data_IF_579587179229
#
_entry.id   IF_579587179229
#
_cell.length_a   1.000
_cell.length_b   1.000
_cell.length_c   1.000
_cell.angle_alpha   90.00
_cell.angle_beta   90.00
_cell.angle_gamma   90.00
#
_symmetry.space_group_name_H-M   'P 1'
#
loop_
_entity.id
_entity.type
_entity.pdbx_description
1 polymer ?
#
# COMPACT_ATOMS: atom_id res chain seq x y z
N UNK A 1 18.21 -15.71 -24.74
CA UNK A 1 17.12 -16.47 -25.89
C UNK A 1 15.79 -16.11 -25.72
N UNK A 2 15.26 -16.54 -24.69
CA UNK A 2 13.90 -16.44 -24.22
C UNK A 2 13.30 -14.35 -24.87
N UNK A 3 13.97 -14.16 -23.78
CA UNK A 3 13.95 -12.49 -24.59
C UNK A 3 13.95 -11.87 -26.01
N UNK A 4 14.62 -12.82 -26.87
CA UNK A 4 15.14 -12.22 -28.02
C UNK A 4 13.53 -12.62 -29.07
N UNK A 5 13.03 -14.20 -28.28
CA UNK A 5 11.58 -14.62 -29.41
C UNK A 5 10.24 -13.06 -28.46
N UNK A 6 10.82 -13.32 -27.69
CA UNK A 6 9.32 -12.27 -27.02
C UNK A 6 9.22 -10.86 -27.33
N UNK A 7 10.87 -10.03 -27.93
CA UNK A 7 10.91 -8.84 -28.34
C UNK A 7 10.02 -8.25 -29.33
N UNK A 8 9.25 -7.68 -29.67
CA UNK A 8 8.88 -7.48 -30.98
C UNK A 8 9.24 -6.51 -32.19
N UNK A 9 10.81 -6.23 -31.46
CA UNK A 9 11.36 -5.42 -32.17
C UNK A 9 13.02 -5.99 -32.36
N UNK A 10 12.90 -7.00 -32.09
CA UNK A 10 13.59 -8.45 -32.01
C UNK A 10 13.85 -8.54 -33.87
N UNK A 11 14.97 -8.99 -34.55
CA UNK A 11 15.16 -10.02 -35.96
C UNK A 11 14.57 -11.47 -35.39
N UNK A 12 14.37 -11.77 -34.56
CA UNK A 12 13.90 -13.28 -33.99
C UNK A 12 12.84 -13.19 -33.75
N UNK A 13 11.79 -12.32 -33.24
CA UNK A 13 11.12 -12.32 -32.55
C UNK A 13 10.14 -12.91 -33.51
N UNK A 14 9.25 -14.25 -32.71
CA UNK A 14 8.31 -15.41 -32.68
C UNK A 14 7.48 -15.20 -31.38
N UNK A 15 6.45 -14.66 -31.66
CA UNK A 15 5.34 -14.58 -30.04
C UNK A 15 4.86 -15.70 -29.75
N UNK A 16 4.80 -16.73 -30.83
CA UNK A 16 4.16 -18.09 -30.30
C UNK A 16 5.06 -18.83 -29.61
N UNK A 17 6.10 -19.01 -30.05
CA UNK A 17 7.32 -19.69 -28.92
C UNK A 17 7.43 -19.30 -27.87
N UNK A 18 7.29 -17.28 -27.57
CA UNK A 18 7.34 -16.72 -26.64
C UNK A 18 6.23 -17.23 -25.54
N UNK A 19 4.84 -17.31 -26.38
CA UNK A 19 3.80 -17.40 -25.41
C UNK A 19 3.69 -19.15 -24.84
N UNK A 20 4.47 -19.94 -25.67
CA UNK A 20 4.47 -21.92 -25.35
C UNK A 20 5.17 -21.62 -24.26
N UNK A 21 6.19 -21.27 -24.12
CA UNK A 21 7.25 -20.93 -23.05
C UNK A 21 7.18 -20.19 -21.60
N UNK A 22 6.32 -19.37 -21.54
CA UNK A 22 5.50 -19.07 -20.57
C UNK A 22 4.30 -19.83 -20.22
N UNK A 23 3.39 -20.35 -20.81
CA UNK A 23 2.74 -21.51 -20.87
C UNK A 23 3.20 -22.49 -19.67
N UNK A 24 3.78 -22.98 -20.22
CA UNK A 24 4.95 -24.12 -19.63
C UNK A 24 5.40 -23.97 -18.41
N UNK A 25 6.05 -22.82 -18.40
CA UNK A 25 6.70 -21.84 -16.96
C UNK A 25 5.54 -22.03 -15.92
N UNK A 26 4.32 -21.13 -16.32
CA UNK A 26 2.75 -21.15 -15.46
C UNK A 26 3.10 -22.71 -15.08
N UNK A 27 2.36 -23.19 -15.94
CA UNK A 27 2.24 -24.89 -15.70
C UNK A 27 3.24 -25.72 -14.73
N UNK A 28 4.81 -25.61 -15.04
CA UNK A 28 5.12 -26.50 -14.37
C UNK A 28 5.25 -25.64 -12.63
N UNK A 29 4.69 -24.21 -12.57
CA UNK A 29 4.93 -23.78 -11.26
C UNK A 29 4.04 -24.32 -10.80
N UNK A 30 3.11 -24.31 -11.66
CA UNK A 30 1.31 -24.71 -10.84
C UNK A 30 1.33 -26.14 -10.48
N UNK A 31 2.03 -27.04 -11.32
CA UNK A 31 2.51 -28.30 -11.13
C UNK A 31 3.48 -28.72 -9.88
N UNK A 32 4.48 -27.88 -9.10
CA UNK A 32 5.40 -28.18 -8.55
C UNK A 32 4.54 -27.54 -7.16
N UNK A 33 3.75 -26.36 -7.34
CA UNK A 33 2.32 -26.00 -6.03
C UNK A 33 2.06 -27.36 -5.55
N UNK A 34 1.15 -27.65 -6.89
CA UNK A 34 0.10 -28.80 -6.32
C UNK A 34 0.81 -30.42 -5.84
N UNK A 35 2.04 -30.51 -6.13
CA UNK A 35 2.93 -32.19 -5.93
C UNK A 35 3.20 -31.60 -4.28
N UNK A 36 3.92 -30.13 -3.76
CA UNK A 36 4.17 -29.47 -2.47
C UNK A 36 3.10 -29.72 -1.48
N UNK A 37 1.70 -29.18 -2.05
CA UNK A 37 0.61 -28.77 -1.16
C UNK A 37 0.07 -30.53 -0.93
N UNK A 38 -0.43 -31.11 -2.12
CA UNK A 38 -1.08 -32.44 -2.11
C UNK A 38 -0.81 -33.63 -1.91
N UNK A 39 0.55 -33.68 -2.45
CA UNK A 39 1.57 -34.89 -1.93
C UNK A 39 2.13 -34.92 -0.37
N UNK A 40 2.99 -33.94 -0.13
CA UNK A 40 3.59 -33.79 0.41
C UNK A 40 3.40 -33.01 1.86
N UNK A 41 2.16 -32.85 1.72
CA UNK A 41 1.36 -31.91 2.88
C UNK A 41 2.24 -30.31 3.45
N UNK A 42 3.04 -29.90 2.80
CA UNK A 42 3.53 -28.93 3.10
C UNK A 42 2.76 -27.35 2.53
N UNK A 43 3.19 -26.69 3.22
CA UNK A 43 2.52 -25.39 3.22
C UNK A 43 3.02 -24.12 1.94
N UNK A 44 2.93 -23.91 0.96
CA UNK A 44 3.61 -22.85 0.10
C UNK A 44 2.83 -21.83 0.37
N UNK A 45 3.82 -20.85 0.79
CA UNK A 45 2.99 -19.36 1.55
C UNK A 45 3.38 -18.44 0.21
N UNK A 46 3.94 -18.69 -1.18
CA UNK A 46 4.90 -17.58 -1.78
C UNK A 46 5.14 -18.43 -3.37
N UNK A 47 5.23 -17.98 -4.41
CA UNK A 47 5.32 -18.21 -5.60
C UNK A 47 6.00 -17.07 -6.84
N UNK A 48 6.91 -16.57 -7.10
CA UNK A 48 6.74 -16.14 -8.39
C UNK A 48 8.10 -16.76 -9.51
N UNK A 49 7.29 -16.87 -10.56
CA UNK A 49 7.97 -17.28 -11.84
C UNK A 49 8.53 -19.21 -12.23
N UNK A 50 9.89 -19.00 -11.41
CA UNK A 50 10.60 -19.44 -11.16
C UNK A 50 11.24 -20.33 -9.74
N UNK A 51 10.48 -20.00 -8.56
CA UNK A 51 10.27 -20.14 -8.09
C UNK A 51 9.27 -20.04 -6.63
N UNK A 52 9.37 -21.25 -5.34
CA UNK A 52 8.48 -22.03 -4.65
C UNK A 52 9.24 -21.13 -3.22
N UNK A 53 8.16 -20.90 -2.04
CA UNK A 53 8.78 -20.09 -0.70
C UNK A 53 7.90 -21.60 0.14
N UNK A 54 8.04 -22.49 0.89
CA UNK A 54 7.80 -23.82 1.86
C UNK A 54 7.83 -23.22 2.92
N UNK A 55 6.38 -22.81 3.89
CA UNK A 55 6.41 -22.76 5.06
C UNK A 55 6.47 -24.29 5.87
N UNK A 56 7.69 -24.19 6.71
CA UNK A 56 8.19 -25.74 7.18
C UNK A 56 7.49 -25.74 8.63
N UNK A 57 7.35 -24.88 9.21
CA UNK A 57 6.87 -24.64 10.75
C UNK A 57 7.32 -25.22 11.67
N UNK A 58 9.29 -24.97 11.45
CA UNK A 58 10.17 -25.69 12.37
C UNK A 58 11.08 -24.76 12.42
N UNK A 59 11.72 -24.28 13.59
CA UNK A 59 12.65 -24.00 14.03
C UNK A 59 14.11 -24.52 13.70
N UNK A 60 14.53 -25.58 13.79
CA UNK A 60 15.42 -26.25 13.32
C UNK A 60 15.54 -26.53 11.98
N UNK A 61 16.85 -25.85 11.52
CA UNK A 61 17.58 -25.54 10.09
C UNK A 61 17.88 -26.79 9.51
N UNK A 62 18.01 -27.83 10.32
CA UNK A 62 18.59 -29.35 9.30
C UNK A 62 17.89 -30.28 8.96
N UNK A 63 15.97 -29.71 9.72
CA UNK A 63 15.32 -30.46 9.39
C UNK A 63 14.23 -29.40 8.46
N UNK A 64 14.31 -28.49 8.57
CA UNK A 64 13.88 -27.68 7.50
C UNK A 64 14.63 -28.28 5.90
N UNK A 65 15.96 -27.94 6.10
CA UNK A 65 16.70 -28.56 5.03
C UNK A 65 16.69 -30.07 4.57
N UNK A 66 16.10 -30.74 5.41
CA UNK A 66 16.05 -32.59 5.22
C UNK A 66 14.28 -32.47 4.25
N UNK A 67 13.40 -31.44 4.78
CA UNK A 67 12.22 -31.45 4.03
C UNK A 67 12.39 -30.96 2.81
N UNK A 68 13.56 -29.56 2.37
CA UNK A 68 14.03 -29.26 1.06
C UNK A 68 14.44 -30.35 0.46
N UNK A 69 15.16 -31.04 0.95
CA UNK A 69 16.11 -32.25 -0.24
C UNK A 69 14.71 -33.30 -0.51
N UNK A 70 13.79 -33.67 0.43
CA UNK A 70 12.71 -34.38 0.08
C UNK A 70 11.57 -33.98 -1.27
N UNK A 71 11.65 -32.24 -1.28
CA UNK A 71 10.55 -31.84 -2.35
C UNK A 71 11.59 -31.74 -3.62
N UNK A 72 12.73 -31.18 -3.18
CA UNK A 72 13.80 -31.26 -4.46
C UNK A 72 13.68 -32.78 -5.20
N UNK A 73 13.83 -33.73 -4.42
CA UNK A 73 14.01 -35.31 -4.88
C UNK A 73 12.68 -35.43 -5.94
N UNK A 74 11.45 -35.24 -5.07
CA UNK A 74 10.01 -35.66 -5.59
C UNK A 74 10.33 -34.49 -6.92
N UNK A 75 10.22 -33.37 -7.07
CA UNK A 75 10.32 -32.13 -8.18
C UNK A 75 11.04 -33.11 -9.28
N UNK A 76 12.10 -33.15 -8.75
CA UNK A 76 13.27 -33.57 -10.30
C UNK A 76 12.97 -34.98 -10.71
N UNK A 77 11.53 -35.99 -10.11
CA UNK A 77 11.65 -37.08 -10.77
C UNK A 77 10.59 -36.62 -11.98
N UNK A 78 9.98 -35.78 -12.15
CA UNK A 78 9.20 -35.40 -12.78
C UNK A 78 9.35 -34.55 -13.96
N UNK A 79 10.66 -34.15 -13.91
CA UNK A 79 11.73 -33.36 -15.29
C UNK A 79 12.77 -33.78 -15.83
N UNK A 80 13.06 -34.10 -16.97
CA UNK A 80 14.08 -34.76 -17.56
C UNK A 80 15.41 -33.38 -17.37
N UNK A 81 15.09 -32.14 -17.86
CA UNK A 81 16.08 -30.63 -18.41
C UNK A 81 15.71 -29.91 -17.54
N UNK A 82 15.19 -30.06 -16.14
CA UNK A 82 14.54 -29.16 -15.77
C UNK A 82 14.80 -29.59 -14.24
N UNK A 83 15.90 -28.77 -13.32
CA UNK A 83 15.56 -29.29 -11.95
C UNK A 83 15.59 -28.19 -10.93
N UNK A 84 14.57 -28.63 -9.88
CA UNK A 84 14.68 -27.50 -9.00
C UNK A 84 15.99 -27.59 -7.83
N UNK A 85 16.28 -26.34 -7.22
CA UNK A 85 17.07 -26.56 -5.92
C UNK A 85 16.96 -25.65 -5.15
N UNK A 86 17.54 -25.91 -3.48
CA UNK A 86 17.67 -24.78 -2.62
C UNK A 86 18.11 -24.00 -2.67
N UNK A 87 17.82 -22.56 -2.89
CA UNK A 87 18.40 -21.35 -3.47
C UNK A 87 18.58 -20.80 -1.71
N UNK A 88 17.81 -20.65 -0.52
CA UNK A 88 18.06 -20.43 0.65
C UNK A 88 16.96 -21.11 1.46
N UNK A 89 17.49 -20.64 2.90
CA UNK A 89 16.47 -21.01 4.24
C UNK A 89 16.27 -19.57 5.08
N UNK A 90 15.09 -19.19 5.47
CA UNK A 90 14.57 -18.31 5.99
C UNK A 90 14.29 -18.49 7.31
N UNK A 91 15.04 -17.84 8.07
CA UNK A 91 14.38 -17.97 9.45
C UNK A 91 12.78 -17.23 10.33
N UNK A 92 12.77 -16.25 9.30
CA UNK A 92 11.83 -14.82 9.71
C UNK A 92 11.55 -14.10 7.86
N UNK A 93 10.01 -13.81 8.25
CA UNK A 93 10.65 -13.23 6.66
C UNK A 93 8.53 -12.09 7.01
N UNK A 94 8.61 -11.05 6.12
CA UNK A 94 7.77 -10.44 6.34
C UNK A 94 7.52 -10.38 4.73
N UNK A 95 6.16 -11.40 4.50
CA UNK A 95 5.54 -11.18 2.95
C UNK A 95 4.40 -10.06 2.73
N UNK A 96 4.95 -8.88 2.16
CA UNK A 96 3.82 -7.69 1.80
C UNK A 96 3.23 -7.86 0.86
N UNK A 97 3.58 -8.16 -0.01
CA UNK A 97 2.95 -8.24 -1.97
C UNK A 97 3.75 -8.82 -2.17
N UNK A 98 3.06 -9.19 -4.04
CA UNK A 98 3.69 -9.69 -5.04
C UNK A 98 5.05 -8.79 -5.55
N UNK A 99 6.32 -9.45 -5.30
CA UNK A 99 7.59 -8.89 -5.37
C UNK A 99 7.94 -8.08 -3.98
N UNK A 100 7.45 -7.86 -3.13
CA UNK A 100 8.08 -7.54 -2.31
C UNK A 100 7.72 -7.73 -0.47
N UNK A 101 8.84 -8.58 -0.12
CA UNK A 101 9.62 -9.20 0.88
C UNK A 101 10.69 -8.20 1.54
N UNK A 102 10.73 -9.14 2.39
CA UNK A 102 12.11 -9.07 3.46
C UNK A 102 12.45 -10.43 4.47
N UNK A 103 13.11 -10.85 4.65
CA UNK A 103 13.26 -12.32 4.97
C UNK A 103 15.16 -11.97 5.92
N UNK A 104 15.12 -13.02 7.00
CA UNK A 104 16.41 -13.01 7.58
C UNK A 104 16.94 -14.66 6.77
N UNK A 105 17.79 -14.24 5.61
CA UNK A 105 18.33 -15.69 5.09
C UNK A 105 19.37 -16.00 5.91
N UNK A 106 19.64 -17.11 6.07
CA UNK A 106 20.60 -18.75 6.93
C UNK A 106 21.69 -18.72 6.02
N UNK A 107 22.75 -18.80 6.13
CA UNK A 107 23.55 -19.32 5.43
C UNK A 107 23.35 -21.10 5.63
N UNK A 108 23.93 -21.73 4.38
CA UNK A 108 23.35 -23.01 4.22
C UNK A 108 24.89 -23.47 4.19
N UNK A 109 26.35 -23.15 4.40
CA UNK A 109 27.28 -23.52 5.09
C UNK A 109 27.19 -24.37 6.42
N UNK A 110 26.32 -24.10 7.53
CA UNK A 110 26.22 -24.51 8.69
C UNK A 110 26.67 -23.40 9.42
N UNK A 111 26.96 -22.19 9.25
CA UNK A 111 27.32 -21.00 9.61
C UNK A 111 26.15 -20.51 10.04
N UNK A 112 26.29 -19.45 11.72
CA UNK A 112 24.74 -18.93 12.16
C UNK A 112 24.85 -17.68 11.71
N UNK A 113 25.12 -17.12 10.51
CA UNK A 113 25.37 -15.74 9.57
C UNK A 113 23.70 -15.50 8.91
N UNK A 114 23.35 -14.89 9.46
CA UNK A 114 22.30 -14.16 8.97
C UNK A 114 22.21 -12.96 8.28
N UNK A 115 21.77 -13.35 7.25
CA UNK A 115 21.57 -11.51 6.28
C UNK A 115 20.11 -11.31 6.14
N UNK A 116 20.02 -10.08 6.42
CA UNK A 116 18.56 -9.34 5.90
C UNK A 116 18.54 -9.26 4.32
N UNK A 117 17.76 -9.83 3.56
CA UNK A 117 17.11 -9.94 2.06
C UNK A 117 15.87 -9.07 2.47
N UNK A 118 16.58 -7.68 1.20
CA UNK A 118 15.17 -6.79 0.90
C UNK A 118 15.09 -7.18 -0.95
N UNK A 119 13.73 -7.38 -0.98
CA UNK A 119 13.28 -7.45 -2.09
C UNK A 119 12.22 -6.52 -2.41
N UNK A 120 11.55 -5.68 -3.59
CA UNK A 120 11.06 -4.56 -3.75
C UNK A 120 10.43 -3.59 -2.73
N UNK A 121 11.29 -3.73 -1.31
CA UNK A 121 10.98 -2.86 -0.60
C UNK A 121 11.38 -1.42 -0.98
N UNK A 122 10.70 -0.04 -0.13
CA UNK A 122 10.65 1.15 -0.51
C UNK A 122 12.84 1.86 -0.27
N UNK A 123 13.25 1.02 1.04
CA UNK A 123 14.63 1.36 1.30
C UNK A 123 15.48 0.62 0.05
N UNK A 124 14.68 -0.09 -0.78
CA UNK A 124 16.09 -0.08 -1.74
C UNK A 124 15.82 0.43 -3.13
N UNK A 125 15.01 1.29 -3.11
CA UNK A 125 14.68 2.07 -3.74
C UNK A 125 15.50 3.72 -4.12
N UNK A 126 15.49 4.10 -5.43
CA UNK A 126 16.08 5.50 -5.57
C UNK A 126 15.69 7.06 -4.71
N UNK A 127 14.48 6.98 -4.91
CA UNK A 127 13.40 7.80 -5.18
C UNK A 127 12.92 8.69 -3.55
N UNK A 128 13.57 7.49 -2.71
CA UNK A 128 13.40 7.94 -1.00
C UNK A 128 14.81 8.85 -0.56
N UNK A 129 13.94 9.69 0.59
CA UNK A 129 15.29 9.95 1.40
C UNK A 129 15.88 9.13 2.11
N UNK A 130 17.25 9.09 2.82
CA UNK A 130 18.18 8.88 3.17
C UNK A 130 17.60 8.58 4.69
N UNK A 131 16.92 9.51 5.20
CA UNK A 131 16.55 9.62 6.23
C UNK A 131 15.18 8.82 6.39
N UNK A 132 14.08 8.75 5.53
CA UNK A 132 13.56 7.18 5.23
C UNK A 132 13.86 5.87 5.19
N UNK A 133 14.78 5.94 4.39
CA UNK A 133 15.17 4.42 4.25
C UNK A 133 15.89 3.87 5.88
N UNK A 134 16.83 4.82 6.44
CA UNK A 134 17.26 4.50 7.65
C UNK A 134 16.18 4.02 8.79
N UNK A 135 14.92 4.86 8.99
CA UNK A 135 13.90 4.66 9.58
C UNK A 135 13.10 3.34 9.26
N UNK A 136 13.17 3.11 7.97
CA UNK A 136 12.15 1.78 7.43
C UNK A 136 13.18 0.58 7.66
N UNK A 137 14.64 0.81 7.95
CA UNK A 137 15.75 -0.10 8.00
C UNK A 137 15.46 -0.64 9.56
N UNK A 138 15.33 0.60 10.22
CA UNK A 138 14.88 0.31 11.85
C UNK A 138 13.73 -0.06 11.96
N UNK A 139 12.85 -0.04 11.71
CA UNK A 139 11.75 -0.60 11.53
C UNK A 139 11.75 -2.29 11.33
N UNK A 140 12.41 -2.46 9.91
CA UNK A 140 12.23 -3.46 9.58
C UNK A 140 13.22 -4.52 10.31
N UNK A 141 14.00 -4.09 10.82
CA UNK A 141 15.08 -4.71 12.09
C UNK A 141 14.37 -4.97 13.34
N UNK A 142 13.14 -4.43 13.86
CA UNK A 142 12.39 -4.13 14.89
C UNK A 142 11.73 -5.53 14.41
N UNK A 143 10.55 -5.76 13.36
CA UNK A 143 9.58 -6.71 12.95
C UNK A 143 10.71 -8.04 12.83
N UNK A 144 11.70 -7.98 12.41
CA UNK A 144 12.23 -9.32 12.16
C UNK A 144 13.28 -9.63 13.32
N UNK A 145 13.60 -8.57 14.38
CA UNK A 145 14.02 -9.01 15.59
C UNK A 145 13.74 -10.38 16.33
N UNK A 146 12.81 -10.93 16.34
CA UNK A 146 11.50 -11.95 16.85
C UNK A 146 11.07 -11.19 18.54
N UNK A 147 11.56 -10.05 18.93
CA UNK A 147 10.52 -9.93 20.00
C UNK A 147 8.94 -9.44 20.16
N UNK A 148 8.45 -9.76 20.97
CA UNK A 148 7.16 -9.84 21.30
C UNK A 148 6.12 -8.53 20.23
N UNK A 149 5.18 -8.69 20.09
CA UNK A 149 4.34 -7.83 19.20
C UNK A 149 4.38 -6.35 19.59
N UNK A 150 3.65 -5.97 20.53
CA UNK A 150 3.99 -5.23 21.46
C UNK A 150 5.09 -4.22 22.16
N UNK A 151 6.27 -5.26 22.29
CA UNK A 151 8.00 -4.28 22.42
C UNK A 151 8.03 -3.87 21.14
N UNK A 152 7.87 -4.47 19.87
CA UNK A 152 8.41 -4.20 18.54
C UNK A 152 7.51 -2.62 18.33
N UNK A 153 6.01 -2.91 18.22
CA UNK A 153 5.31 -1.92 18.11
C UNK A 153 5.69 -0.21 18.82
N UNK A 154 6.03 -0.65 20.07
CA UNK A 154 6.04 0.28 21.27
C UNK A 154 7.61 0.89 20.52
N UNK A 155 8.92 -0.27 20.12
CA UNK A 155 9.91 0.76 19.79
C UNK A 155 10.02 1.41 18.80
N UNK A 156 8.87 0.52 17.58
CA UNK A 156 8.74 1.53 16.58
C UNK A 156 7.79 2.91 16.55
N UNK A 157 7.01 3.00 17.75
CA UNK A 157 6.09 4.20 18.07
C UNK A 157 7.37 5.11 18.95
N UNK A 158 7.34 4.98 19.91
CA UNK A 158 8.83 5.49 20.32
C UNK A 158 9.84 5.89 19.44
N UNK A 159 10.69 5.24 18.32
CA UNK A 159 11.38 5.76 17.37
C UNK A 159 10.53 6.91 16.28
N UNK A 160 9.72 6.85 16.06
CA UNK A 160 9.16 7.80 15.08
C UNK A 160 8.37 9.21 16.14
N UNK A 161 8.39 9.19 16.92
CA UNK A 161 7.94 10.51 18.16
C UNK A 161 9.66 11.27 18.62
N UNK A 162 9.97 10.41 18.59
CA UNK A 162 11.89 10.90 18.67
C UNK A 162 12.15 11.47 17.31
N UNK A 163 12.40 10.43 16.07
CA UNK A 163 12.34 11.20 14.42
C UNK A 163 11.64 12.93 14.56
N UNK A 164 10.72 12.74 14.98
CA UNK A 164 9.81 13.99 14.83
C UNK A 164 10.39 14.87 15.52
N UNK A 165 10.69 14.88 16.76
CA UNK A 165 11.35 15.80 17.53
C UNK A 165 12.60 16.12 17.72
N UNK A 166 13.67 15.27 16.82
CA UNK A 166 14.39 15.67 16.01
C UNK A 166 14.40 16.02 14.91
N UNK A 167 13.54 15.94 14.27
CA UNK A 167 13.39 17.01 12.84
C UNK A 167 12.87 18.36 13.37
N UNK A 168 12.01 18.28 13.99
CA UNK A 168 11.43 19.79 14.12
C UNK A 168 12.44 20.39 15.04
N UNK A 169 13.43 19.78 15.97
CA UNK A 169 14.78 20.71 16.34
C UNK A 169 15.72 20.93 15.59
N UNK A 170 15.88 20.37 14.37
CA UNK A 170 17.17 21.17 13.48
C UNK A 170 18.07 20.25 13.07
N UNK A 171 17.66 18.90 14.23
CA UNK A 171 19.32 17.77 14.90
C UNK A 171 19.55 16.91 13.34
N UNK A 172 18.59 17.01 12.72
CA UNK A 172 18.98 15.73 11.30
C UNK A 172 19.51 17.06 10.46
N UNK A 173 21.15 16.06 10.18
CA UNK A 173 21.63 16.24 8.92
C UNK A 173 20.99 16.65 7.57
N UNK A 174 21.44 17.77 6.77
CA UNK A 174 20.58 18.14 5.48
C UNK A 174 20.40 17.43 4.45
N UNK A 175 21.80 16.12 4.52
CA UNK A 175 22.58 15.04 3.70
C UNK A 175 21.37 13.73 4.15
N UNK A 176 20.68 13.91 4.89
CA UNK A 176 19.78 12.47 4.96
C UNK A 176 18.43 13.05 4.33
N UNK A 177 17.94 14.23 4.18
CA UNK A 177 17.03 15.11 3.53
C UNK A 177 17.22 14.77 1.80
N UNK A 178 18.20 14.85 1.18
CA UNK A 178 18.28 14.44 -0.54
C UNK A 178 17.72 13.18 -1.01
N UNK A 179 17.32 13.43 -1.89
CA UNK A 179 15.96 12.77 -2.89
C UNK A 179 17.21 12.62 -4.16
N UNK A 180 17.32 11.60 -4.66
CA UNK A 180 17.66 11.59 -6.22
C UNK A 180 17.17 10.26 -7.08
N UNK A 181 16.98 10.82 -8.12
CA UNK A 181 16.13 10.92 -9.33
C UNK A 181 17.15 10.63 -10.79
N UNK A 182 16.89 9.90 -11.09
CA UNK A 182 17.30 10.05 -13.06
C UNK A 182 16.67 10.27 -13.92
N UNK A 183 17.59 11.12 -14.75
CA UNK A 183 16.52 11.26 -15.77
C UNK A 183 16.63 10.87 -17.00
N UNK A 184 15.56 10.47 -17.84
CA UNK A 184 15.60 9.44 -18.58
C UNK A 184 15.58 10.15 -19.83
N UNK A 185 15.10 11.35 -20.05
CA UNK A 185 15.76 12.24 -21.48
C UNK A 185 16.16 13.34 -20.69
N UNK A 186 16.66 14.63 -21.85
CA UNK A 186 16.54 15.88 -21.20
C UNK A 186 15.63 16.55 -20.86
N UNK A 187 15.79 17.11 -20.12
CA UNK A 187 14.73 18.26 -18.52
C UNK A 187 13.65 19.03 -19.53
N UNK A 188 14.06 19.60 -20.57
CA UNK A 188 13.61 20.29 -22.07
C UNK A 188 12.20 19.36 -22.94
N UNK A 189 12.47 18.00 -22.62
CA UNK A 189 11.76 16.97 -23.93
C UNK A 189 10.57 16.63 -22.84
N UNK A 190 10.76 16.55 -21.08
CA UNK A 190 10.16 16.42 -20.04
C UNK A 190 8.11 17.10 -20.24
N UNK A 191 7.23 16.38 -20.85
CA UNK A 191 5.89 16.85 -21.08
C UNK A 191 5.51 17.71 -19.67
N UNK A 192 5.65 16.53 -18.38
CA UNK A 192 5.23 16.67 -17.40
C UNK A 192 6.22 17.70 -16.57
N UNK A 193 7.36 18.48 -16.64
CA UNK A 193 8.07 19.06 -16.59
C UNK A 193 8.18 19.32 -14.90
N UNK A 194 6.92 20.27 -14.92
CA UNK A 194 5.94 20.83 -13.77
C UNK A 194 5.61 20.21 -12.16
N UNK A 195 5.24 19.32 -12.79
CA UNK A 195 5.17 17.88 -11.62
C UNK A 195 6.10 17.26 -11.12
N UNK A 196 7.37 17.36 -11.65
CA UNK A 196 8.46 16.49 -11.46
C UNK A 196 9.69 17.67 -11.13
N UNK A 197 9.63 17.50 -9.57
CA UNK A 197 11.06 17.43 -8.49
C UNK A 197 12.29 17.72 -9.07
N UNK A 198 13.11 16.53 -9.45
CA UNK A 198 14.20 16.77 -10.33
C UNK A 198 13.95 16.92 -11.65
N UNK A 199 13.36 17.07 -12.58
CA UNK A 199 12.92 17.98 -13.60
C UNK A 199 13.04 19.28 -13.37
N UNK A 200 12.64 20.12 -12.68
CA UNK A 200 12.29 21.79 -12.16
C UNK A 200 13.61 21.60 -11.89
N UNK A 201 14.58 20.75 -10.97
CA UNK A 201 15.74 21.29 -10.16
C UNK A 201 17.19 21.22 -11.39
N UNK A 202 16.34 20.20 -12.56
CA UNK A 202 17.55 20.00 -13.39
C UNK A 202 17.31 21.35 -14.78
N UNK A 203 16.30 21.95 -14.76
CA UNK A 203 16.33 23.03 -15.62
C UNK A 203 16.86 24.02 -14.80
N UNK A 204 16.45 24.58 -14.05
CA UNK A 204 17.02 25.83 -12.74
C UNK A 204 18.73 25.47 -12.86
N UNK A 205 18.95 24.45 -12.63
CA UNK A 205 20.45 24.22 -12.71
C UNK A 205 21.26 24.41 -14.06
N UNK A 206 20.46 24.52 -15.38
CA UNK A 206 21.03 24.85 -16.51
C UNK A 206 20.82 25.60 -16.94
N UNK A 207 19.65 26.91 -16.44
CA UNK A 207 19.33 28.39 -16.28
C UNK A 207 20.91 28.80 -15.31
N UNK A 208 21.34 28.70 -14.57
CA UNK A 208 22.11 29.38 -13.86
C UNK A 208 23.49 28.71 -14.60
N UNK A 209 23.95 28.08 -15.43
CA UNK A 209 24.91 27.73 -16.25
C UNK A 209 25.46 26.65 -16.21
N UNK A 210 25.13 26.07 -15.61
CA UNK A 210 25.57 24.05 -15.08
C UNK A 210 24.99 23.58 -16.66
N UNK A 211 26.65 22.60 -17.20
CA UNK A 211 26.39 21.72 -17.88
C UNK A 211 26.41 20.53 -17.83
N UNK A 212 26.19 20.33 -16.56
CA UNK A 212 25.78 18.43 -16.23
C UNK A 212 24.04 18.47 -16.11
N UNK A 213 23.46 17.62 -16.71
CA UNK A 213 21.90 17.36 -16.40
C UNK A 213 21.44 16.62 -17.93
N UNK A 214 22.12 15.82 -18.61
CA UNK A 214 21.98 14.97 -19.56
C UNK A 214 20.63 13.56 -19.36
N UNK A 215 20.49 13.37 -20.29
CA UNK A 215 19.89 11.90 -20.13
C UNK A 215 20.85 10.74 -19.71
N UNK A 216 20.13 10.42 -18.87
CA UNK A 216 20.81 9.64 -17.37
C UNK A 216 21.48 9.65 -16.31
N UNK A 217 21.90 11.12 -16.56
CA UNK A 217 22.47 11.57 -14.85
C UNK A 217 21.37 11.42 -13.55
N UNK A 218 21.92 11.58 -12.91
CA UNK A 218 20.99 11.39 -11.31
C UNK A 218 21.00 12.98 -10.62
N UNK A 219 20.09 13.02 -10.09
CA UNK A 219 19.72 14.60 -9.60
C UNK A 219 18.87 14.82 -8.37
N UNK A 220 20.26 15.29 -7.60
CA UNK A 220 19.64 15.36 -6.16
C UNK A 220 18.83 16.37 -5.93
N UNK A 221 18.02 16.40 -4.75
CA UNK A 221 17.17 17.72 -4.71
C UNK A 221 16.50 17.38 -3.25
N UNK A 222 16.14 18.62 -2.17
CA UNK A 222 15.35 18.34 -1.44
C UNK A 222 14.19 19.26 -1.25
N UNK A 223 12.92 18.47 -0.98
CA UNK A 223 12.03 19.46 -0.68
C UNK A 223 11.43 20.29 0.34
N UNK A 224 11.31 21.96 -0.04
CA UNK A 224 11.64 22.90 0.84
C UNK A 224 10.09 23.94 0.73
N UNK A 225 10.20 24.61 1.99
CA UNK A 225 8.89 25.84 2.54
C UNK A 225 9.76 26.64 2.28
N UNK A 226 8.94 27.63 1.83
CA UNK A 226 9.80 29.80 2.00
C UNK A 226 9.14 29.90 3.67
N UNK A 227 10.39 30.62 3.64
CA UNK A 227 10.42 31.50 5.12
C UNK A 227 9.32 32.72 5.48
N UNK A 228 8.81 33.55 4.18
CA UNK A 228 8.37 34.38 4.07
C UNK A 228 6.78 34.82 3.75
N UNK A 229 5.89 33.57 3.89
CA UNK A 229 4.52 33.39 3.63
C UNK A 229 3.56 32.78 3.82
N UNK A 230 2.70 33.53 4.72
CA UNK A 230 1.50 33.21 5.59
C UNK A 230 1.10 31.58 4.85
N UNK A 231 1.54 31.18 3.59
CA UNK A 231 1.18 30.44 2.77
C UNK A 231 2.17 29.03 2.22
N UNK A 232 2.58 28.54 3.39
CA UNK A 232 3.74 27.92 3.60
C UNK A 232 3.86 26.56 2.49
N UNK A 233 2.50 26.39 2.07
CA UNK A 233 2.35 25.04 0.93
C UNK A 233 1.22 25.94 -0.41
N UNK A 234 1.65 26.92 -0.72
CA UNK A 234 1.28 27.80 -1.63
C UNK A 234 1.42 27.31 -3.14
N UNK A 235 2.65 26.28 -3.37
CA UNK A 235 3.19 25.86 -4.57
C UNK A 235 3.61 24.66 -4.69
N UNK A 236 3.07 23.76 -5.93
CA UNK A 236 3.32 22.63 -6.18
C UNK A 236 4.53 21.85 -5.44
N UNK A 237 4.92 20.58 -5.38
CA UNK A 237 5.82 20.40 -4.30
C UNK A 237 7.22 19.95 -6.07
N UNK A 238 7.14 19.71 -7.01
CA UNK A 238 8.69 19.92 -7.90
C UNK A 238 8.44 21.60 -7.63
N UNK A 239 7.73 22.89 -7.75
CA UNK A 239 8.61 24.08 -7.67
C UNK A 239 9.05 24.46 -6.43
N UNK A 240 8.45 23.50 -4.98
CA UNK A 240 9.56 23.43 -3.96
C UNK A 240 10.60 23.28 -3.73
N UNK A 241 11.05 21.97 -4.74
CA UNK A 241 12.43 20.94 -4.93
C UNK A 241 13.88 22.35 -5.46
N UNK A 242 14.97 21.86 -4.43
CA UNK A 242 15.87 22.80 -4.26
C UNK A 242 16.86 21.73 -4.60
N UNK A 243 17.82 22.13 -4.99
CA UNK A 243 19.18 21.38 -4.84
C UNK A 243 20.18 21.54 -3.68
N UNK A 244 20.46 20.67 -2.93
CA UNK A 244 21.32 20.73 -1.96
C UNK A 244 22.27 22.06 -1.45
N UNK A 245 22.50 21.92 -2.88
CA UNK A 245 23.68 23.30 -2.92
C UNK A 245 23.08 25.04 -2.65
N UNK A 246 21.88 24.67 -3.50
CA UNK A 246 20.78 26.18 -3.33
C UNK A 246 20.81 26.68 -2.12
N UNK A 247 20.57 25.59 -0.95
CA UNK A 247 20.60 25.80 0.35
C UNK A 247 21.50 25.97 1.18
N UNK A 248 22.36 25.73 1.15
CA UNK A 248 24.11 25.61 1.25
C UNK A 248 24.50 27.15 1.13
N UNK A 249 24.13 27.46 0.19
CA UNK A 249 24.30 29.05 -0.34
C UNK A 249 23.22 30.29 0.17
N UNK A 250 22.11 30.02 -0.23
CA UNK A 250 21.11 30.72 0.74
C UNK A 250 20.33 30.41 1.86
N UNK A 251 20.75 29.97 2.94
CA UNK A 251 20.04 29.65 3.95
C UNK A 251 18.52 30.04 4.82
N UNK A 252 18.84 31.58 4.42
CA UNK A 252 17.79 32.51 4.99
C UNK A 252 16.57 32.52 4.18
N UNK A 253 16.30 31.94 2.54
CA UNK A 253 15.05 31.90 1.81
C UNK A 253 14.78 30.30 1.78
N UNK A 254 15.36 29.92 1.36
CA UNK A 254 14.54 27.92 2.05
C UNK A 254 14.50 26.98 3.32
N UNK A 255 13.63 26.86 3.99
CA UNK A 255 14.04 25.98 5.29
C UNK A 255 13.63 24.41 4.72
N UNK A 256 13.60 23.19 4.84
CA UNK A 256 12.99 22.05 5.26
C UNK A 256 11.84 22.02 5.22
N UNK A 257 10.69 21.52 4.24
CA UNK A 257 9.23 20.79 4.26
C UNK A 257 9.29 19.91 5.28
N UNK A 258 9.72 19.95 6.48
CA UNK A 258 9.45 18.78 7.42
C UNK A 258 8.27 18.01 7.55
N UNK A 259 7.07 18.73 6.93
CA UNK A 259 5.65 18.33 6.99
C UNK A 259 5.96 17.23 5.45
N UNK A 260 6.24 17.71 4.69
CA UNK A 260 6.64 17.12 3.51
C UNK A 260 7.31 15.38 3.33
N UNK A 261 8.17 15.12 4.60
CA UNK A 261 8.70 14.53 4.41
C UNK A 261 8.37 13.32 5.78
N UNK A 262 7.89 13.70 7.13
CA UNK A 262 6.70 13.43 7.82
C UNK A 262 6.08 12.41 7.13
N UNK A 263 5.17 13.29 6.30
CA UNK A 263 3.76 12.84 5.39
C UNK A 263 3.97 12.11 4.20
N UNK A 264 4.48 12.03 3.17
CA UNK A 264 5.30 11.69 2.07
C UNK A 264 6.37 10.76 1.77
N UNK A 265 7.48 10.83 2.94
CA UNK A 265 8.59 10.23 2.82
C UNK A 265 8.34 9.04 3.97
N UNK A 266 7.92 9.67 5.39
CA UNK A 266 8.39 8.58 6.25
C UNK A 266 7.48 7.73 6.61
N UNK A 267 6.34 8.76 6.17
CA UNK A 267 4.92 7.50 7.05
C UNK A 267 4.33 6.72 6.06
N UNK A 268 4.70 6.81 4.89
CA UNK A 268 4.23 5.83 3.79
C UNK A 268 5.21 4.66 3.94
N UNK A 269 6.02 4.51 4.02
CA UNK A 269 7.15 3.65 4.29
C UNK A 269 6.90 2.48 5.82
N UNK A 270 6.97 3.09 6.46
CA UNK A 270 6.46 2.72 7.61
C UNK A 270 5.16 2.32 7.89
N UNK A 271 4.50 2.66 7.70
CA UNK A 271 2.64 2.08 7.11
C UNK A 271 2.61 1.28 5.88
N UNK A 272 3.86 0.90 5.22
CA UNK A 272 3.52 -0.45 4.44
C UNK A 272 4.28 -1.80 5.25
N UNK A 273 5.46 -1.15 5.95
CA UNK A 273 5.91 -2.53 7.14
C UNK A 273 4.72 -2.64 7.76
N UNK A 274 4.29 -1.98 8.81
CA UNK A 274 3.57 -2.27 9.82
C UNK A 274 1.99 -2.44 9.23
N UNK A 275 1.69 -2.85 7.90
CA UNK A 275 0.61 -2.94 7.92
C UNK A 275 -0.03 -4.41 7.87
N UNK A 276 0.59 -5.17 8.11
CA UNK A 276 0.22 -6.58 8.68
C UNK A 276 0.73 -6.78 10.26
N UNK A 277 0.90 -6.00 10.61
CA UNK A 277 0.94 -5.92 12.49
C UNK A 277 -0.22 -5.35 13.24
N UNK A 278 -0.69 -6.66 14.13
CA UNK A 278 -1.53 -6.01 14.91
C UNK A 278 -1.23 -5.22 15.64
N UNK A 279 -2.63 -4.28 16.34
CA UNK A 279 -1.92 -3.57 17.44
C UNK A 279 -1.79 -1.86 17.04
N UNK A 280 -1.19 -2.03 15.63
CA UNK A 280 -0.86 -0.74 14.88
C UNK A 280 -1.91 -0.18 14.28
N UNK A 281 -1.79 0.79 13.51
CA UNK A 281 -2.30 1.45 12.91
C UNK A 281 -2.32 2.91 11.64
N UNK A 282 -2.63 2.43 10.41
CA UNK A 282 -2.20 3.99 9.98
C UNK A 282 -1.89 5.24 10.21
N UNK A 283 -2.93 5.91 11.12
CA UNK A 283 -3.80 6.66 11.96
C UNK A 283 -2.64 7.01 13.19
N UNK A 284 -2.71 5.74 14.10
CA UNK A 284 -1.62 6.16 15.18
C UNK A 284 -0.32 6.13 14.54
N UNK A 285 0.26 5.37 13.39
CA UNK A 285 1.48 5.90 12.93
C UNK A 285 1.63 7.70 12.72
N UNK A 286 0.65 8.23 12.48
CA UNK A 286 0.69 9.39 12.07
C UNK A 286 0.93 10.34 13.40
N UNK A 287 -0.35 9.51 14.25
CA UNK A 287 -0.17 10.74 15.43
C UNK A 287 1.33 10.84 15.89
N UNK A 288 2.25 9.21 15.75
CA UNK A 288 3.60 9.36 16.25
C UNK A 288 4.53 10.76 15.94
N UNK A 289 4.07 10.53 14.24
CA UNK A 289 4.70 11.74 13.91
C UNK A 289 3.88 13.07 14.14
N UNK A 290 3.20 13.11 14.70
CA UNK A 290 2.13 13.89 14.65
C UNK A 290 2.19 14.44 13.82
N UNK A 291 1.42 13.92 12.55
CA UNK A 291 0.50 14.73 11.61
C UNK A 291 -0.94 14.29 12.15
N UNK A 292 -1.95 15.01 11.15
CA UNK A 292 -3.21 14.99 11.59
C UNK A 292 -4.02 13.31 11.19
N UNK A 293 -4.31 12.53 12.32
CA UNK A 293 -4.62 11.63 12.02
C UNK A 293 -5.70 10.99 11.15
N UNK A 294 -6.83 11.77 10.88
CA UNK A 294 -7.97 11.74 10.54
C UNK A 294 -7.85 11.79 8.78
N UNK A 295 -6.96 12.63 8.33
CA UNK A 295 -6.23 12.20 7.13
C UNK A 295 -5.86 10.88 6.41
N UNK A 296 -5.67 10.34 7.61
CA UNK A 296 -5.19 8.68 7.34
C UNK A 296 -6.19 7.73 7.78
N UNK A 297 -7.27 8.10 8.43
CA UNK A 297 -7.97 7.02 8.37
C UNK A 297 -9.04 6.32 7.73
N UNK A 298 -9.11 7.18 6.35
CA UNK A 298 -10.09 6.06 5.28
C UNK A 298 -8.84 5.51 4.09
N UNK A 299 -7.89 5.42 4.35
CA UNK A 299 -6.59 4.11 3.49
C UNK A 299 -6.51 3.52 3.28
N UNK A 300 -7.14 2.80 4.35
CA UNK A 300 -6.88 1.47 5.15
C UNK A 300 -7.89 0.27 4.22
N UNK A 301 -8.99 0.48 3.28
CA UNK A 301 -9.91 -0.31 2.94
C UNK A 301 -9.61 -0.45 1.38
N UNK A 302 -8.93 -1.43 0.89
CA UNK A 302 -8.48 -1.52 -0.22
C UNK A 302 -7.47 -2.30 -0.70
N UNK A 303 -7.32 -3.66 -0.49
CA UNK A 303 -6.39 -4.65 -1.03
C UNK A 303 -6.74 -6.11 -0.14
N UNK A 304 -7.27 -6.08 0.46
CA UNK A 304 -7.67 -7.70 1.07
C UNK A 304 -7.99 -8.65 0.21
N UNK A 305 -7.72 -9.32 -0.06
CA UNK A 305 -7.49 -10.38 -1.39
C UNK A 305 -9.05 -11.12 -1.39
N UNK A 306 -9.32 -11.75 -2.59
CA UNK A 306 -10.63 -12.31 -2.97
C UNK A 306 -10.93 -13.65 -2.12
N UNK A 307 -11.54 -13.61 -0.78
CA UNK A 307 -12.05 -15.04 -0.55
C UNK A 307 -13.03 -14.93 -0.13
N UNK A 308 -14.01 -15.63 -1.04
CA UNK A 308 -15.44 -15.32 -1.71
C UNK A 308 -16.10 -16.34 -0.38
N UNK A 309 -15.92 -17.05 0.42
CA UNK A 309 -16.73 -17.76 1.16
C UNK A 309 -17.11 -17.62 2.03
N UNK A 310 -16.47 -15.98 3.20
CA UNK A 310 -17.21 -15.55 4.05
C UNK A 310 -18.49 -14.23 3.99
N UNK A 311 -18.74 -14.23 2.42
CA UNK A 311 -19.51 -12.84 2.19
C UNK A 311 -21.19 -13.24 2.81
N UNK A 312 -21.41 -14.19 3.45
CA UNK A 312 -22.88 -14.61 4.06
C UNK A 312 -23.11 -13.96 5.29
N UNK A 313 -22.24 -14.14 6.27
CA UNK A 313 -22.62 -14.04 8.03
C UNK A 313 -21.88 -12.65 8.18
N UNK A 314 -21.10 -11.56 7.05
CA UNK A 314 -20.16 -10.59 7.87
C UNK A 314 -21.64 -9.32 7.71
N UNK A 315 -22.22 -9.74 6.52
CA UNK A 315 -23.35 -8.50 5.98
C UNK A 315 -24.61 -7.82 6.90
N UNK A 316 -24.29 -8.17 8.46
CA UNK A 316 -25.03 -8.00 8.83
C UNK A 316 -24.62 -7.16 10.62
N UNK A 317 -23.54 -7.40 11.09
CA UNK A 317 -22.67 -6.70 11.96
C UNK A 317 -22.35 -5.23 11.29
N UNK A 318 -21.73 -5.10 10.20
CA UNK A 318 -20.88 -4.33 9.48
C UNK A 318 -21.38 -3.00 8.75
N UNK A 319 -22.12 -3.49 8.35
CA UNK A 319 -23.17 -2.13 7.41
C UNK A 319 -22.87 -0.02 7.76
N UNK A 320 -22.56 0.17 9.31
CA UNK A 320 -22.39 1.15 9.59
C UNK A 320 -20.66 1.41 10.18
N UNK A 321 -19.94 0.62 9.59
CA UNK A 321 -18.06 0.99 9.57
C UNK A 321 -18.20 0.86 8.44
N UNK A 322 -18.60 -0.15 7.22
CA UNK A 322 -18.59 0.02 5.60
C UNK A 322 -18.89 1.18 5.17
N UNK A 323 -19.83 1.79 5.60
CA UNK A 323 -20.41 3.17 5.05
C UNK A 323 -20.33 4.24 6.14
N UNK A 324 -19.14 4.64 6.84
CA UNK A 324 -18.99 5.64 7.84
C UNK A 324 -18.56 6.67 7.24
N UNK A 325 -18.01 6.61 6.37
CA UNK A 325 -17.23 7.47 5.33
C UNK A 325 -17.96 8.21 4.08
N UNK A 326 -19.30 7.67 3.75
CA UNK A 326 -20.35 7.81 2.84
C UNK A 326 -20.97 9.23 3.11
N UNK A 327 -21.19 10.05 2.56
CA UNK A 327 -22.41 10.95 2.66
C UNK A 327 -23.97 10.15 2.50
N UNK A 328 -24.67 10.75 3.48
CA UNK A 328 -25.82 9.81 4.17
C UNK A 328 -26.95 10.63 2.35
N UNK A 329 -27.57 9.56 1.97
CA UNK A 329 -28.70 10.08 1.01
C UNK A 329 -29.88 10.78 1.39
N UNK A 330 -29.69 12.03 1.07
CA UNK A 330 -30.69 13.13 1.60
C UNK A 330 -32.02 13.74 0.50
N UNK A 331 -33.26 12.84 1.14
CA UNK A 331 -34.33 13.09 0.45
C UNK A 331 -35.40 14.16 0.97
N UNK A 332 -36.15 14.59 -0.31
CA UNK A 332 -36.91 15.56 0.13
C UNK A 332 -38.01 15.35 0.12
N UNK A 333 -39.39 15.62 0.87
CA UNK A 333 -40.50 15.59 1.09
C UNK A 333 -41.74 16.31 -0.27
N UNK A 334 -41.85 15.16 -0.92
CA UNK A 334 -43.41 15.68 -1.93
C UNK A 334 -44.20 16.94 -1.31
N UNK A 335 -44.62 17.01 -0.18
CA UNK A 335 -45.74 17.56 0.65
C UNK A 335 -44.97 18.65 1.42
N UNK A 336 -44.20 18.55 2.03
CA UNK A 336 -43.88 19.86 2.87
C UNK A 336 -42.41 20.22 2.63
N UNK A 337 -41.61 20.01 1.53
CA UNK A 337 -40.25 20.10 0.66
C UNK A 337 -39.47 20.40 1.29
N UNK A 338 -39.47 19.79 2.93
CA UNK A 338 -38.18 19.44 3.60
C UNK A 338 -37.40 18.33 3.30
N UNK A 339 -35.90 18.32 3.21
CA UNK A 339 -35.01 17.69 3.52
C UNK A 339 -35.05 16.65 4.88
N UNK A 340 -34.79 15.49 4.78
CA UNK A 340 -34.48 14.58 5.71
C UNK A 340 -34.00 13.47 5.32
N UNK A 341 -32.60 12.94 6.14
CA UNK A 341 -31.60 12.03 5.38
C UNK A 341 -32.63 10.25 5.83
N UNK A 342 -32.27 9.61 4.58
CA UNK A 342 -32.93 7.91 4.21
C UNK A 342 -32.22 7.44 5.66
N UNK A 343 -33.32 7.07 6.18
CA UNK A 343 -33.56 6.08 7.15
C UNK A 343 -32.31 4.53 6.45
N UNK A 344 -31.60 4.09 7.43
CA UNK A 344 -31.08 2.80 6.69
C UNK A 344 -32.45 1.81 7.40
N UNK A 345 -32.24 0.53 6.26
CA UNK A 345 -32.80 -0.54 5.74
C UNK A 345 -33.20 -0.69 7.22
N UNK A 346 -32.39 -1.20 7.93
CA UNK A 346 -32.30 -2.10 9.34
C UNK A 346 -33.27 -0.93 10.65
N UNK A 347 -33.34 0.29 10.62
CA UNK A 347 -34.46 1.07 11.17
C UNK A 347 -35.58 0.78 11.48
N UNK A 348 -35.96 0.69 9.68
CA UNK A 348 -37.23 0.90 9.27
C UNK A 348 -37.60 -0.80 9.32
N UNK A 349 -36.48 -2.10 9.42
CA UNK A 349 -37.06 -3.62 9.54
C UNK A 349 -37.41 -3.85 11.16
N UNK A 350 -36.76 -3.06 12.03
CA UNK A 350 -37.10 -3.20 13.56
C UNK A 350 -38.72 -2.58 13.74
N UNK A 351 -38.72 -1.98 12.87
CA UNK A 351 -40.22 -1.31 13.17
C UNK A 351 -41.53 -2.42 12.73
N UNK A 352 -40.92 -3.53 12.14
CA UNK A 352 -41.78 -4.05 11.66
C UNK A 352 -42.36 -5.56 13.09
N UNK A 353 -41.52 -5.58 13.77
CA UNK A 353 -41.99 -6.59 14.49
C UNK A 353 -42.54 -6.39 15.81
N UNK A 354 -43.79 -4.96 15.37
CA UNK A 354 -45.00 -5.33 16.50
C UNK A 354 -45.96 -6.23 16.17
N UNK A 355 -45.87 -6.73 17.45
CA UNK A 355 -46.80 -8.24 17.15
C UNK A 355 -48.57 -8.11 16.65
N UNK A 356 -49.14 -6.79 16.45
CA UNK A 356 -50.78 -6.33 16.30
C UNK A 356 -50.71 -6.57 14.84
N UNK A 357 -49.78 -6.84 13.83
CA UNK A 357 -50.65 -6.55 12.45
C UNK A 357 -50.53 -7.78 11.88
N UNK A 358 -51.69 -8.04 11.24
CA UNK A 358 -51.74 -9.85 10.94
C UNK A 358 -51.12 -10.01 9.99
N UNK A 359 -51.17 -11.53 9.77
CA UNK A 359 -50.40 -11.79 8.39
C UNK A 359 -51.18 -12.07 6.81
N UNK A 360 -50.80 -11.05 6.20
CA UNK A 360 -50.95 -11.01 4.61
C UNK A 360 -49.60 -10.19 4.43
N UNK A 361 -49.76 -10.63 2.53
CA UNK A 361 -48.59 -10.04 1.69
C UNK A 361 -47.40 -9.36 1.83
N UNK A 362 -46.52 -10.12 1.31
CA UNK A 362 -44.87 -9.32 0.76
C UNK A 362 -45.03 -7.74 1.17
N UNK A 363 -44.47 -7.43 2.32
CA UNK A 363 -44.13 -6.25 2.73
C UNK A 363 -42.85 -5.40 2.21
N UNK A 364 -43.31 -4.84 1.36
CA UNK A 364 -42.73 -4.04 0.45
C UNK A 364 -41.62 -2.80 0.70
N UNK A 365 -40.54 -2.54 1.21
CA UNK A 365 -39.81 -1.58 2.23
C UNK A 365 -40.16 -0.13 1.39
N UNK A 366 -40.63 -0.06 0.22
CA UNK A 366 -40.81 1.06 -0.20
C UNK A 366 -42.34 1.46 -0.06
N UNK A 367 -42.80 1.04 0.66
CA UNK A 367 -44.50 1.50 0.80
C UNK A 367 -44.36 1.75 1.95
N UNK A 368 -43.73 1.99 3.21
CA UNK A 368 -43.73 2.37 4.15
C UNK A 368 -42.76 3.88 4.48
N UNK A 369 -42.17 4.18 3.59
CA UNK A 369 -41.37 4.97 3.51
C UNK A 369 -41.74 6.66 3.49
N UNK A 370 -42.11 7.24 4.85
CA UNK A 370 -42.41 8.60 4.99
C UNK A 370 -41.73 9.81 5.53
N UNK A 371 -42.34 11.15 5.41
CA UNK A 371 -41.09 12.13 5.91
C UNK A 371 -41.63 12.52 7.52
N UNK A 372 -40.41 12.14 7.95
CA UNK A 372 -40.89 12.00 9.70
C UNK A 372 -41.12 13.44 10.38
N UNK A 373 -41.58 14.00 9.76
CA UNK A 373 -41.98 16.23 10.07
C UNK A 373 -43.02 15.94 9.83
N UNK A 374 -44.28 14.98 8.80
CA UNK A 374 -45.25 15.70 8.36
C UNK A 374 -46.17 14.17 9.25
N UNK A 375 -47.52 15.00 9.91
CA UNK A 375 -48.56 14.49 10.33
C UNK A 375 -49.57 12.74 9.60
N UNK A 376 -49.24 11.50 9.86
CA UNK A 376 -49.43 10.39 9.97
C UNK A 376 -50.35 9.86 9.42
N UNK A 377 -51.55 10.86 9.07
CA UNK A 377 -52.88 10.50 8.52
C UNK A 377 -53.32 10.89 7.07
N UNK A 378 -52.10 11.37 5.99
CA UNK A 378 -52.40 11.72 4.87
C UNK A 378 -51.47 10.71 3.99
N UNK A 379 -52.01 10.04 2.95
CA UNK A 379 -51.27 9.32 2.02
C UNK A 379 -50.11 10.16 1.25
N UNK A 380 -50.83 11.46 1.28
CA UNK A 380 -49.48 12.01 0.71
C UNK A 380 -47.90 12.36 0.44
N UNK A 381 -47.64 12.02 2.08
CA UNK A 381 -46.12 12.37 2.78
C UNK A 381 -45.79 11.28 2.51
N UNK A 382 -46.17 9.72 1.81
CA UNK A 382 -45.28 9.15 1.62
C UNK A 382 -44.34 8.89 -0.13
N UNK A 383 -42.93 8.73 -0.07
CA UNK A 383 -42.13 9.19 -1.24
C UNK A 383 -42.59 7.54 -1.45
N UNK A 384 -42.96 8.14 -2.91
CA UNK A 384 -43.21 6.86 -3.66
C UNK A 384 -41.52 6.04 -4.43
N UNK A 385 -41.55 4.96 -4.81
CA UNK A 385 -40.24 4.30 -5.66
C UNK A 385 -39.97 5.04 -6.62
N UNK A 386 -40.79 5.94 -8.09
CA UNK A 386 -40.73 6.85 -8.65
C UNK A 386 -39.81 7.97 -8.17
N UNK A 387 -40.30 8.74 -7.26
CA UNK A 387 -39.63 10.00 -6.33
C UNK A 387 -38.18 9.87 -5.93
N UNK A 388 -38.27 8.43 -5.58
CA UNK A 388 -37.36 8.14 -4.66
C UNK A 388 -35.97 8.16 -5.75
N UNK A 389 -36.33 7.28 -6.73
CA UNK A 389 -35.58 6.81 -7.90
C UNK A 389 -34.71 7.76 -8.32
N UNK A 390 -35.81 9.08 -8.68
CA UNK A 390 -35.65 10.65 -9.78
C UNK A 390 -34.89 11.05 -8.27
N UNK A 391 -34.69 10.99 -7.14
CA UNK A 391 -34.05 11.94 -6.58
C UNK A 391 -32.64 11.26 -5.91
N UNK A 392 -32.30 9.96 -6.17
CA UNK A 392 -31.12 9.30 -6.34
C UNK A 392 -30.29 9.84 -7.36
N UNK A 393 -31.02 9.25 -8.81
CA UNK A 393 -30.44 9.91 -9.96
C UNK A 393 -30.07 11.76 -9.75
N UNK A 394 -30.20 12.58 -9.12
CA UNK A 394 -30.08 14.00 -8.67
C UNK A 394 -28.95 13.90 -7.84
N UNK A 395 -28.65 12.56 -7.23
CA UNK A 395 -27.58 13.20 -5.95
C UNK A 395 -26.75 12.44 -6.46
N UNK A 396 -26.40 11.32 -7.34
CA UNK A 396 -25.08 10.21 -7.83
C UNK A 396 -25.02 11.27 -9.41
#
# INVERSE_FOLDING_TARGET
MYGCLGFSNSRFFAKPLAELITLQGREILQNTVDLVQNNLNLEVIYGDTDSIMIYTGLDDISKAKAIAGKVIQEVNKKYRCLEIDLDGVYKRMLLLKKKKYAAIKVALDGSLRENIERKGLDMVRRDWSMLSKEIGDFCLNQILSGGTCDDVIESIHNSLVQVQAQMKSGQIELEKYIITKSLTKAPEDYPDAKNQPHVQVALRLKQNGFSGCSAGDTVPYIICSQQDSDNTHSGGIAQRARHPDELKRDPNKWMIDIEYYLSQQIHPVVSRLCASIEGTSPARLAECLGLDSSKFQSRSIGSSNEDTSTMLLSVIDDEDERYRGCEPLRLSCPSCTNTFECPAVSSLIASLSDPNEGKDATVNFWRRMRCPRCPDDTDECRVSPAVLANQIKRQA
#
